data_IF_764897092114
#
_entry.id   IF_764897092114
#
_cell.length_a   1.000
_cell.length_b   1.000
_cell.length_c   1.000
_cell.angle_alpha   90.00
_cell.angle_beta   90.00
_cell.angle_gamma   90.00
#
_symmetry.space_group_name_H-M   'P 1'
#
loop_
_entity.id
_entity.type
_entity.pdbx_description
1 polymer ?
#
# COMPACT_ATOMS: atom_id res chain seq x y z
N UNK A 1 -17.33 -10.10 -16.53
CA UNK A 1 -16.61 -9.45 -17.54
C UNK A 1 -16.04 -8.89 -16.85
N UNK A 2 -14.58 -8.92 -18.27
CA UNK A 2 -13.27 -8.62 -17.60
C UNK A 2 -13.00 -7.02 -18.53
N UNK A 3 -12.77 -6.35 -17.70
CA UNK A 3 -12.00 -5.17 -18.11
C UNK A 3 -10.97 -4.98 -18.77
N UNK A 4 -10.25 -3.91 -19.56
CA UNK A 4 -9.61 -4.06 -20.20
C UNK A 4 -8.09 -4.10 -19.38
N UNK A 5 -7.60 -4.54 -20.68
CA UNK A 5 -6.26 -5.35 -19.38
C UNK A 5 -5.47 -4.45 -18.74
N UNK A 6 -5.39 -2.92 -19.62
CA UNK A 6 -5.22 -1.93 -18.23
C UNK A 6 -5.45 -1.78 -17.04
N UNK A 7 -7.16 -2.12 -16.88
CA UNK A 7 -7.95 -1.90 -15.79
C UNK A 7 -7.61 -2.94 -14.90
N UNK A 8 -7.66 -4.02 -15.77
CA UNK A 8 -7.34 -5.68 -14.76
C UNK A 8 -6.09 -4.91 -14.22
N UNK A 9 -4.73 -4.74 -14.75
CA UNK A 9 -3.71 -4.42 -14.28
C UNK A 9 -3.52 -3.60 -13.40
N UNK A 10 -3.96 -2.50 -13.56
CA UNK A 10 -4.38 -1.38 -12.25
C UNK A 10 -4.94 -2.17 -10.83
N UNK A 11 -5.82 -2.94 -10.83
CA UNK A 11 -6.58 -3.58 -9.90
C UNK A 11 -5.63 -4.33 -9.36
N UNK A 12 -4.85 -5.42 -9.84
CA UNK A 12 -3.69 -6.38 -9.52
C UNK A 12 -2.45 -5.56 -9.09
N UNK A 13 -2.13 -3.94 -9.17
CA UNK A 13 -1.19 -3.39 -8.51
C UNK A 13 -1.69 -2.77 -7.07
N UNK A 14 -3.20 -2.49 -7.49
CA UNK A 14 -3.39 -1.50 -5.93
C UNK A 14 -3.61 -2.69 -4.97
N UNK A 15 -4.23 -4.01 -5.46
CA UNK A 15 -3.84 -5.46 -4.40
C UNK A 15 -2.74 -5.77 -3.91
N UNK A 16 -1.78 -5.81 -4.84
CA UNK A 16 -0.52 -6.25 -4.48
C UNK A 16 0.11 -5.09 -3.58
N UNK A 17 -0.15 -3.76 -4.08
CA UNK A 17 0.10 -2.32 -3.19
C UNK A 17 -0.20 -2.91 -1.60
N UNK A 18 -1.74 -2.69 -1.64
CA UNK A 18 -1.88 -2.82 -0.21
C UNK A 18 -1.93 -3.98 0.31
N UNK A 19 -1.54 -5.49 -0.20
CA UNK A 19 -1.11 -6.49 0.57
C UNK A 19 0.17 -5.82 1.73
N UNK A 20 1.27 -5.57 0.28
CA UNK A 20 2.56 -5.26 0.91
C UNK A 20 2.50 -3.63 1.74
N UNK A 21 1.75 -2.98 1.78
CA UNK A 21 1.75 -1.85 2.78
C UNK A 21 0.99 -2.58 4.31
N UNK A 22 0.24 -3.51 4.06
CA UNK A 22 -0.45 -4.00 5.02
C UNK A 22 0.69 -4.96 6.22
N UNK A 23 1.29 -5.33 5.30
CA UNK A 23 2.39 -5.77 5.80
C UNK A 23 3.70 -5.77 6.35
N UNK A 24 3.77 -4.62 6.04
CA UNK A 24 5.48 -3.82 6.44
C UNK A 24 5.04 -2.97 7.02
N UNK A 25 3.43 -2.50 7.49
CA UNK A 25 2.81 -1.69 8.81
C UNK A 25 2.42 -2.77 10.03
N UNK A 26 1.91 -4.08 9.58
CA UNK A 26 1.87 -5.01 10.61
C UNK A 26 3.20 -5.18 11.81
N UNK A 27 4.15 -4.90 10.65
CA UNK A 27 5.51 -5.68 11.36
C UNK A 27 6.16 -4.36 12.12
N UNK A 28 5.82 -3.57 11.85
CA UNK A 28 5.71 -2.21 12.43
C UNK A 28 4.99 -1.64 13.93
N UNK A 29 3.94 -2.69 13.94
CA UNK A 29 2.91 -2.12 15.05
C UNK A 29 2.18 -1.05 14.60
N UNK A 30 1.93 -0.94 13.63
CA UNK A 30 1.23 0.26 12.86
C UNK A 30 1.94 1.67 12.84
N UNK A 31 3.23 1.56 13.28
CA UNK A 31 3.71 2.85 12.72
C UNK A 31 4.10 3.64 11.53
N UNK A 32 3.45 4.24 11.40
CA UNK A 32 3.59 4.58 9.77
C UNK A 32 5.14 5.12 9.74
N UNK A 33 6.05 6.15 10.71
CA UNK A 33 6.57 6.43 9.94
C UNK A 33 8.14 5.34 9.98
N UNK A 34 8.02 4.41 11.09
CA UNK A 34 9.22 3.00 10.83
C UNK A 34 8.83 2.56 9.88
N UNK A 35 7.41 2.00 9.09
CA UNK A 35 6.96 1.02 8.31
C UNK A 35 7.64 1.65 6.86
N UNK A 36 7.09 3.08 6.76
CA UNK A 36 8.04 4.08 5.59
C UNK A 36 9.26 4.02 5.59
N UNK A 37 10.24 3.75 6.41
CA UNK A 37 11.39 3.99 6.65
C UNK A 37 12.19 2.79 5.80
N UNK A 38 11.50 1.58 6.84
CA UNK A 38 11.76 0.11 6.03
C UNK A 38 10.64 -0.02 4.73
N UNK A 39 10.26 0.17 4.60
CA UNK A 39 9.90 0.03 2.58
C UNK A 39 10.81 1.44 1.93
N UNK A 40 11.53 1.83 1.81
CA UNK A 40 12.11 3.03 1.30
C UNK A 40 11.38 3.91 0.67
N UNK A 41 9.61 3.89 1.83
CA UNK A 41 8.99 5.55 0.76
C UNK A 41 8.97 6.30 1.77
N UNK A 42 8.10 7.68 1.04
CA UNK A 42 8.59 9.05 1.86
C UNK A 42 7.60 8.88 2.86
N UNK A 43 7.80 8.98 3.90
CA UNK A 43 6.56 9.41 4.94
C UNK A 43 5.18 9.99 4.56
N UNK A 44 5.22 11.25 4.04
CA UNK A 44 3.75 11.27 3.33
C UNK A 44 3.65 10.59 2.11
N UNK A 45 4.15 9.69 1.64
CA UNK A 45 3.06 8.92 0.24
C UNK A 45 2.75 7.74 0.69
N UNK A 46 4.06 7.39 2.06
CA UNK A 46 3.15 6.02 2.80
C UNK A 46 2.08 6.29 2.96
N UNK A 47 1.77 7.58 4.19
CA UNK A 47 0.25 8.13 4.87
C UNK A 47 -0.81 7.80 3.79
N UNK A 48 -0.36 8.41 2.73
CA UNK A 48 -1.23 8.89 1.43
C UNK A 48 -1.64 7.21 0.78
N UNK A 49 -0.85 6.39 1.14
CA UNK A 49 -1.23 5.08 0.49
C UNK A 49 -1.83 4.24 1.57
N UNK A 50 -1.90 4.74 2.31
CA UNK A 50 -2.73 3.99 3.72
C UNK A 50 -3.85 4.31 3.87
N UNK A 51 -4.16 5.73 3.94
CA UNK A 51 -5.67 5.73 3.57
C UNK A 51 -6.40 5.96 2.38
N UNK A 52 -5.31 5.49 1.18
CA UNK A 52 -6.00 5.24 0.08
C UNK A 52 -6.59 3.74 -0.20
N UNK A 53 -6.14 3.39 0.76
CA UNK A 53 -6.40 1.76 0.58
C UNK A 53 -7.13 1.24 1.83
N UNK A 54 -7.42 2.47 2.80
CA UNK A 54 -8.26 2.25 4.38
C UNK A 54 -7.56 0.74 4.63
N UNK A 55 -6.22 0.98 4.89
CA UNK A 55 -5.29 -0.02 5.75
C UNK A 55 -5.14 0.87 7.36
N UNK A 56 -5.49 1.60 7.67
CA UNK A 56 -5.34 2.03 9.27
C UNK A 56 -6.67 1.97 9.95
#
# INVERSE_FOLDING_TARGET
>A
MFSRFRDAKERWLAVLEASYLRQVLDRHDGNISAAALAAGIDRKTFHRLVNKHHLK
#
